data_IF_106628086608
#
_entry.id   IF_106628086608
#
_cell.length_a   1.000
_cell.length_b   1.000
_cell.length_c   1.000
_cell.angle_alpha   90.00
_cell.angle_beta   90.00
_cell.angle_gamma   90.00
#
_symmetry.space_group_name_H-M   'P 1'
#
loop_
_entity.id
_entity.type
_entity.pdbx_description
1 polymer ?
#
# COMPACT_ATOMS: atom_id res chain seq x y z
N UNK A 1 -8.85 14.44 -18.72
CA UNK A 1 -8.08 13.27 -19.37
C UNK A 1 -6.45 13.04 -18.55
N UNK A 2 -6.01 14.30 -19.18
CA UNK A 2 -4.44 14.38 -18.36
C UNK A 2 -4.86 14.31 -17.31
N UNK A 3 -6.00 14.73 -16.27
CA UNK A 3 -6.42 14.94 -14.99
C UNK A 3 -5.87 13.32 -14.31
N UNK A 4 -6.89 12.60 -15.07
CA UNK A 4 -6.49 11.07 -14.52
C UNK A 4 -5.43 10.01 -14.87
N UNK A 5 -5.04 10.67 -15.29
CA UNK A 5 -3.70 10.09 -15.38
C UNK A 5 -2.65 10.31 -14.37
N UNK A 6 -2.56 11.62 -13.87
CA UNK A 6 -2.28 11.89 -12.86
C UNK A 6 -2.92 11.41 -11.13
N UNK A 7 -4.41 11.31 -11.39
CA UNK A 7 -4.79 10.62 -10.68
C UNK A 7 -4.60 9.27 -10.23
N UNK A 8 -4.22 8.79 -11.12
CA UNK A 8 -3.86 7.11 -11.56
C UNK A 8 -3.04 6.79 -10.84
N UNK A 9 -1.98 7.76 -11.28
CA UNK A 9 -0.30 7.50 -10.75
C UNK A 9 -0.15 7.97 -9.25
N UNK A 10 -0.90 8.60 -8.59
CA UNK A 10 -1.10 8.80 -6.71
C UNK A 10 -1.59 7.61 -6.60
N UNK A 11 -3.15 7.24 -7.33
CA UNK A 11 -3.60 6.10 -6.58
C UNK A 11 -2.67 4.85 -6.45
N UNK A 12 -1.81 4.90 -7.42
CA UNK A 12 -0.98 3.61 -7.62
C UNK A 12 -0.22 3.67 -6.12
N UNK A 13 0.01 4.71 -5.95
CA UNK A 13 1.55 4.86 -5.26
C UNK A 13 0.64 4.91 -3.71
N UNK A 14 -0.11 5.32 -3.26
CA UNK A 14 -0.85 4.97 -2.60
C UNK A 14 -1.25 3.43 -1.93
N UNK A 15 -1.46 3.07 -2.85
CA UNK A 15 -2.40 1.70 -2.71
C UNK A 15 -0.52 0.86 -2.14
N UNK A 16 0.08 1.15 -3.42
CA UNK A 16 1.32 0.44 -2.87
C UNK A 16 1.82 0.62 -1.57
N UNK A 17 2.09 1.83 -1.03
CA UNK A 17 2.32 2.42 0.28
C UNK A 17 1.32 1.63 1.16
N UNK A 18 0.39 1.53 1.21
CA UNK A 18 -0.87 1.36 1.88
C UNK A 18 -0.74 -0.38 2.10
N UNK A 19 -0.49 -1.29 1.06
CA UNK A 19 -0.31 -2.75 0.75
C UNK A 19 1.33 -2.65 1.58
N UNK A 20 2.49 -2.11 1.48
CA UNK A 20 3.23 -2.52 2.37
C UNK A 20 3.06 -2.17 3.95
N UNK A 21 2.30 -1.24 4.27
CA UNK A 21 2.25 -1.14 5.84
C UNK A 21 1.86 -2.44 6.46
N UNK A 22 0.28 -2.51 5.34
CA UNK A 22 -0.07 -3.48 6.10
C UNK A 22 0.73 -4.73 6.01
N UNK A 23 1.02 -5.17 5.05
CA UNK A 23 2.20 -6.33 4.70
C UNK A 23 2.98 -6.35 6.13
N UNK A 24 3.34 -5.49 6.26
CA UNK A 24 4.41 -5.34 7.24
C UNK A 24 3.34 -5.52 8.90
N UNK A 25 2.60 -4.46 8.71
CA UNK A 25 1.89 -5.17 10.03
C UNK A 25 1.74 -6.54 10.58
N UNK A 26 0.99 -7.35 9.54
CA UNK A 26 1.00 -8.42 9.39
C UNK A 26 1.89 -9.20 9.39
N UNK A 27 3.18 -9.51 9.37
CA UNK A 27 4.35 -10.16 9.05
C UNK A 27 4.39 -10.05 10.61
N UNK A 28 4.64 -8.61 11.34
CA UNK A 28 5.07 -8.36 12.40
C UNK A 28 3.94 -9.59 13.32
N UNK A 29 2.76 -9.06 13.30
CA UNK A 29 2.11 -10.00 14.24
C UNK A 29 2.27 -11.44 13.67
N UNK A 30 1.97 -11.82 12.94
CA UNK A 30 2.59 -13.05 12.59
C UNK A 30 3.35 -13.86 13.54
N UNK A 31 4.60 -13.05 13.32
CA UNK A 31 5.77 -13.18 14.02
C UNK A 31 5.95 -13.44 15.31
N UNK A 32 5.10 -12.77 16.04
CA UNK A 32 4.43 -12.44 17.16
C UNK A 32 3.75 -13.33 17.95
N UNK A 33 3.05 -14.24 17.30
CA UNK A 33 2.13 -15.62 17.60
C UNK A 33 3.14 -16.19 17.54
N UNK A 34 4.15 -16.47 16.69
CA UNK A 34 5.35 -17.78 16.80
C UNK A 34 5.70 -17.36 18.00
#
# INVERSE_FOLDING_TARGET
MHQQKQKLVVRIVCLVIAVLMVASLAATAFMALL
#
